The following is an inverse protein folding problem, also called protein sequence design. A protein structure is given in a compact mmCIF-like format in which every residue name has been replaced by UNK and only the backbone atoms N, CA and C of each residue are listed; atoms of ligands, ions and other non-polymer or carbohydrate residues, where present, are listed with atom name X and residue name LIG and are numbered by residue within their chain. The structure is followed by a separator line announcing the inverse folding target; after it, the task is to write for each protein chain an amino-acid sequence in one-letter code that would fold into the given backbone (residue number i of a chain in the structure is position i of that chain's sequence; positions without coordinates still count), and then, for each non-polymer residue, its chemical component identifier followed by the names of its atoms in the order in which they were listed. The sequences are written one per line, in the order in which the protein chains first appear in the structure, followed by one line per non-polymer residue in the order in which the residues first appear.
data_IF_186384131072
#
_entry.id   IF_186384131072
#
_cell.length_a   1.000
_cell.length_b   1.000
_cell.length_c   1.000
_cell.angle_alpha   90.00
_cell.angle_beta   90.00
_cell.angle_gamma   90.00
#
_symmetry.space_group_name_H-M   'P 1'
#
loop_
_entity.id
_entity.type
_entity.pdbx_description
1 polymer ?
#
# COMPACT_ATOMS: atom_id res chain seq x y z
N UNK A 1 21.51 20.82 -15.76
CA UNK A 1 20.58 21.38 -14.45
C UNK A 1 18.89 20.71 -14.23
N UNK A 2 18.78 19.56 -13.91
CA UNK A 2 17.63 18.89 -13.79
C UNK A 2 16.12 19.66 -13.15
N UNK A 3 15.58 20.16 -13.81
CA UNK A 3 14.16 20.12 -13.38
C UNK A 3 13.56 19.70 -12.35
N UNK A 4 13.61 19.84 -11.02
CA UNK A 4 13.11 18.89 -10.14
C UNK A 4 12.06 18.75 -10.24
N UNK A 5 10.80 18.01 -10.54
CA UNK A 5 9.67 17.89 -11.16
C UNK A 5 8.51 18.13 -9.67
N UNK A 6 7.98 18.85 -9.41
CA UNK A 6 7.49 19.14 -8.20
C UNK A 6 5.70 18.40 -8.70
N UNK A 7 5.93 17.23 -8.43
CA UNK A 7 4.72 16.27 -8.54
C UNK A 7 4.04 16.12 -6.91
N UNK A 8 3.16 16.38 -6.64
CA UNK A 8 2.30 16.28 -5.23
C UNK A 8 2.76 15.23 -4.79
N UNK A 9 3.18 14.54 -3.59
CA UNK A 9 3.08 13.11 -2.91
C UNK A 9 1.75 12.52 -3.05
N UNK A 10 0.22 12.76 -3.38
CA UNK A 10 -0.23 12.12 -4.10
C UNK A 10 -0.52 12.11 -5.72
N UNK A 11 0.19 12.56 -6.54
CA UNK A 11 0.69 12.91 -7.74
C UNK A 11 1.66 11.13 -8.41
N UNK A 12 2.75 11.35 -7.32
CA UNK A 12 3.67 10.05 -7.31
C UNK A 12 3.01 9.16 -7.33
N UNK A 13 2.15 9.15 -5.92
CA UNK A 13 1.19 7.68 -5.79
C UNK A 13 0.48 7.36 -6.52
N UNK A 14 0.32 8.15 -7.49
CA UNK A 14 -0.97 8.26 -8.40
C UNK A 14 -0.12 7.52 -9.75
N UNK A 15 1.04 8.01 -10.08
CA UNK A 15 2.00 7.21 -11.19
C UNK A 15 2.22 5.97 -10.58
N UNK A 16 2.75 5.80 -9.04
CA UNK A 16 3.24 4.77 -8.54
C UNK A 16 2.16 3.20 -9.01
N UNK A 17 0.85 3.75 -8.63
CA UNK A 17 -0.31 2.78 -8.35
C UNK A 17 -0.95 2.25 -10.15
N UNK A 18 -0.73 3.59 -10.72
CA UNK A 18 -1.01 3.14 -12.03
C UNK A 18 -0.05 2.42 -12.40
N UNK A 19 1.41 3.04 -12.97
CA UNK A 19 2.58 2.15 -13.34
C UNK A 19 3.17 0.82 -12.66
N UNK A 20 3.06 0.76 -11.28
CA UNK A 20 3.86 -0.46 -10.21
C UNK A 20 5.25 0.31 -10.53
N UNK A 21 5.76 1.07 -10.72
CA UNK A 21 6.99 1.33 -11.05
C UNK A 21 7.50 2.53 -9.49
N UNK A 22 8.40 2.51 -9.15
CA UNK A 22 8.69 3.72 -7.90
C UNK A 22 9.61 4.60 -9.33
N UNK A 23 9.18 6.05 -9.67
CA UNK A 23 9.80 7.17 -9.82
C UNK A 23 11.19 7.28 -9.62
N UNK A 24 11.97 7.10 -8.34
CA UNK A 24 12.82 7.82 -7.85
C UNK A 24 13.66 6.18 -7.99
N UNK A 25 13.63 5.28 -7.78
CA UNK A 25 14.42 3.81 -7.76
C UNK A 25 14.54 2.74 -9.31
N UNK A 26 12.93 3.36 -10.25
CA UNK A 26 13.01 2.58 -11.46
C UNK A 26 12.56 1.23 -11.00
N UNK A 27 12.19 0.79 -9.39
CA UNK A 27 11.86 -0.41 -8.92
C UNK A 27 10.66 -0.47 -8.80
N UNK A 28 9.77 -2.03 -9.50
CA UNK A 28 8.60 -2.40 -9.09
C UNK A 28 8.42 -2.10 -8.19
N UNK A 29 7.54 -1.67 -7.57
CA UNK A 29 6.41 -1.30 -6.28
C UNK A 29 5.63 -2.54 -6.35
N UNK A 30 5.21 -2.97 -4.73
CA UNK A 30 4.32 -3.98 -4.80
C UNK A 30 3.18 -3.01 -4.65
N UNK A 31 1.88 -3.31 -4.88
CA UNK A 31 0.67 -2.46 -5.17
C UNK A 31 -0.50 -3.43 -5.16
N UNK A 32 -0.92 -3.22 -3.99
CA UNK A 32 -2.61 -3.97 -3.82
C UNK A 32 -3.69 -3.48 -4.32
N UNK A 33 -3.50 -3.91 -5.69
CA UNK A 33 -4.85 -4.05 -6.89
C UNK A 33 -5.59 -4.84 -6.32
N UNK A 34 -5.59 -5.79 -5.80
CA UNK A 34 -6.56 -7.07 -5.41
C UNK A 34 -7.87 -6.35 -4.80
N UNK A 35 -8.99 -6.60 -4.36
CA UNK A 35 -9.82 -6.63 -3.41
C UNK A 35 -9.90 -6.74 -1.95
N UNK A 36 -9.42 -7.86 -1.81
CA UNK A 36 -8.99 -8.80 -0.85
C UNK A 36 -7.70 -7.62 0.00
N UNK A 37 -6.57 -7.51 -0.85
CA UNK A 37 -5.77 -6.24 -0.17
C UNK A 37 -6.11 -5.41 0.33
N UNK A 38 -6.78 -4.47 -0.20
CA UNK A 38 -7.92 -3.06 -0.09
C UNK A 38 -8.37 -3.58 1.08
N UNK A 39 -9.13 -4.68 1.30
CA UNK A 39 -9.97 -4.82 2.50
C UNK A 39 -9.19 -5.22 3.77
N UNK A 40 -8.19 -5.69 3.35
CA UNK A 40 -6.83 -5.87 4.37
C UNK A 40 -6.06 -4.69 4.99
N UNK A 41 -6.05 -4.03 4.19
CA UNK A 41 -5.74 -2.97 4.72
C UNK A 41 -6.27 -1.64 5.03
N UNK A 42 -7.36 -1.67 4.45
CA UNK A 42 -8.90 -0.91 5.54
C UNK A 42 -8.82 -1.23 7.02
N UNK A 43 -8.96 -2.60 6.84
CA UNK A 43 -8.93 -3.52 8.26
C UNK A 43 -7.43 -3.00 9.21
N UNK A 44 -6.88 -2.96 8.76
CA UNK A 44 -5.37 -2.10 9.58
C UNK A 44 -5.34 -1.30 10.19
N UNK A 45 -6.28 0.25 9.53
CA UNK A 45 -6.33 1.48 9.73
C UNK A 45 -6.85 1.01 11.47
N UNK A 46 -8.27 1.09 11.85
CA UNK A 46 -8.76 0.37 13.23
C UNK A 46 -8.60 -0.75 13.39
N UNK A 47 -7.40 -0.78 13.46
CA UNK A 47 -7.12 -2.13 14.17
C UNK A 47 -7.13 -2.75 15.56
N UNK A 48 -7.45 -1.65 16.45
CA UNK A 48 -8.19 -1.76 17.84
C UNK A 48 -9.55 -2.23 17.56
N UNK A 49 -10.55 -2.29 16.54
CA UNK A 49 -11.71 -2.29 16.77
C UNK A 49 -11.88 -4.13 16.56
N UNK A 50 -12.84 -4.69 18.01
CA UNK A 50 -12.63 -5.76 17.47
C UNK A 50 -13.32 -6.57 16.53
N UNK A 51 -14.22 -6.08 15.30
CA UNK A 51 -14.54 -6.52 14.62
C UNK A 51 -13.52 -7.07 13.32
N UNK A 52 -12.58 -5.69 13.43
CA UNK A 52 -11.61 -5.79 12.33
C UNK A 52 -10.00 -6.85 13.10
N UNK A 53 -10.50 -7.65 14.18
CA UNK A 53 -9.41 -8.73 14.40
C UNK A 53 -9.08 -10.07 13.97
N UNK A 54 -10.23 -10.17 13.26
CA UNK A 54 -9.94 -11.17 12.25
C UNK A 54 -9.43 -11.27 11.58
N UNK A 55 -9.39 -9.91 10.72
CA UNK A 55 -8.91 -9.56 9.26
C UNK A 55 -7.25 -9.02 9.67
N UNK A 56 -6.98 -8.48 11.10
CA UNK A 56 -5.82 -8.09 11.39
C UNK A 56 -4.66 -9.51 11.85
N UNK A 57 -5.74 -10.34 12.38
CA UNK A 57 -4.69 -11.63 12.56
C UNK A 57 -4.66 -12.76 11.29
N UNK A 58 -5.11 -12.25 10.48
CA UNK A 58 -4.88 -13.47 9.08
C UNK A 58 -4.32 -12.61 8.39
N UNK A 59 -4.02 -11.21 8.22
CA UNK A 59 -2.94 -10.38 7.99
C UNK A 59 -1.40 -10.75 8.64
N UNK A 60 -1.46 -10.95 9.78
CA UNK A 60 -0.36 -10.94 10.72
C UNK A 60 0.42 -12.46 10.27
N UNK A 61 -0.60 -13.72 10.14
CA UNK A 61 -0.28 -14.82 9.83
C UNK A 61 0.51 -15.32 8.04
N UNK A 62 -0.49 -14.28 7.24
CA UNK A 62 0.41 -14.13 5.81
C UNK A 62 1.66 -13.72 6.04
N UNK A 63 1.87 -12.95 7.04
CA UNK A 63 3.15 -11.62 6.85
C UNK A 63 4.54 -12.82 7.74
N UNK A 64 3.84 -13.72 8.53
CA UNK A 64 4.38 -14.59 9.38
C UNK A 64 5.18 -14.08 10.74
N UNK A 65 4.58 -13.12 11.46
CA UNK A 65 4.64 -12.07 12.08
C UNK A 65 3.76 -12.33 13.58
N UNK A 66 3.14 -13.64 13.47
CA UNK A 66 2.62 -14.85 14.52
C UNK A 66 2.57 -16.06 13.69
#
# INVERSE_FOLDING_TARGET
MGRRFHYGPFDIATCMYYTGIDPFTKKPVAIAKGLNDRKMQRALMPFFEPENDFAVRDALIKVGRI
#
